data_IF_155425448230
#
_entry.id   IF_155425448230
#
_cell.length_a   1.000
_cell.length_b   1.000
_cell.length_c   1.000
_cell.angle_alpha   90.00
_cell.angle_beta   90.00
_cell.angle_gamma   90.00
#
_symmetry.space_group_name_H-M   'P 1'
#
loop_
_entity.id
_entity.type
_entity.pdbx_description
1 polymer ?
#
# COMPACT_ATOMS: atom_id res chain seq x y z
N UNK A 1 -3.20 -6.14 6.40
CA UNK A 1 -2.27 -6.63 5.43
C UNK A 1 -1.42 -5.69 5.80
N UNK A 2 0.16 -5.97 5.91
CA UNK A 2 1.23 -5.45 5.41
C UNK A 2 1.60 -5.23 4.37
N UNK A 3 2.04 -4.05 3.77
CA UNK A 3 2.92 -3.61 3.08
C UNK A 3 3.82 -2.33 2.82
N UNK A 4 4.49 -2.44 1.81
CA UNK A 4 5.66 -1.88 1.76
C UNK A 4 5.63 -0.83 0.87
N UNK A 5 6.15 0.34 1.24
CA UNK A 5 6.08 1.37 -0.23
C UNK A 5 7.73 2.36 0.36
N UNK A 6 7.95 3.09 -0.92
CA UNK A 6 8.71 4.27 -1.10
C UNK A 6 8.69 5.29 -0.52
N UNK A 7 8.68 6.25 0.41
CA UNK A 7 8.15 7.16 0.57
C UNK A 7 9.23 8.54 -0.47
N UNK A 8 8.63 9.78 -0.12
CA UNK A 8 8.85 10.67 -1.14
C UNK A 8 10.43 10.89 -0.75
N UNK A 9 11.21 10.50 1.19
CA UNK A 9 12.42 10.39 1.51
C UNK A 9 13.25 9.48 0.67
N UNK A 10 12.88 8.56 -0.10
CA UNK A 10 13.39 7.62 -0.31
C UNK A 10 14.00 6.63 0.52
N UNK A 11 13.13 6.34 1.58
CA UNK A 11 13.11 5.49 2.67
C UNK A 11 11.76 4.76 2.24
N UNK A 12 11.78 3.06 2.88
CA UNK A 12 11.41 2.09 2.65
C UNK A 12 9.78 2.09 3.61
N UNK A 13 8.95 2.22 4.21
CA UNK A 13 8.06 1.79 4.87
C UNK A 13 7.42 0.68 4.69
N UNK A 14 7.41 0.39 6.29
CA UNK A 14 6.02 -0.94 6.13
C UNK A 14 4.94 -0.34 6.90
N UNK A 15 3.67 -0.52 7.02
CA UNK A 15 2.99 -0.29 7.43
C UNK A 15 1.42 -1.59 7.54
N UNK A 16 0.68 -1.61 8.22
CA UNK A 16 -0.09 -2.13 8.55
C UNK A 16 -1.54 -1.66 7.77
N UNK A 17 -2.20 -1.48 6.47
CA UNK A 17 -3.88 -1.39 6.03
C UNK A 17 -4.42 -2.27 5.79
N UNK A 18 -5.67 -1.50 5.24
CA UNK A 18 -7.02 -2.06 4.67
C UNK A 18 -7.09 -1.19 3.62
N UNK A 19 -8.09 -1.81 2.77
CA UNK A 19 -8.69 -1.58 1.49
C UNK A 19 -9.60 -0.14 1.77
N UNK A 20 -10.11 -0.52 3.26
CA UNK A 20 -10.92 0.83 3.14
C UNK A 20 -10.13 1.87 4.27
N UNK A 21 -9.39 2.35 4.15
CA UNK A 21 -8.43 3.11 5.14
C UNK A 21 -7.85 4.23 3.98
N UNK A 22 -7.71 5.85 4.23
CA UNK A 22 -7.17 7.05 3.03
C UNK A 22 -5.52 6.54 3.02
N UNK A 23 -4.95 6.78 1.96
CA UNK A 23 -3.61 6.39 1.48
C UNK A 23 -2.91 7.11 2.67
N UNK A 24 -1.78 7.09 3.43
CA UNK A 24 -0.88 7.32 4.36
C UNK A 24 -0.38 8.27 4.37
N UNK A 25 0.16 8.90 2.99
CA UNK A 25 1.15 10.11 1.90
C UNK A 25 0.53 11.03 2.18
N UNK A 26 -0.86 10.93 1.45
CA UNK A 26 -1.93 12.03 0.56
C UNK A 26 -2.91 12.35 1.34
N UNK A 27 -3.84 11.19 2.44
CA UNK A 27 -5.09 10.72 2.48
C UNK A 27 -6.02 10.33 1.18
N UNK A 28 -5.55 10.15 -0.16
CA UNK A 28 -6.66 9.87 -1.03
C UNK A 28 -7.04 8.75 -1.20
N UNK A 29 -8.00 7.75 -2.29
CA UNK A 29 -8.11 6.82 -2.22
C UNK A 29 -7.18 6.33 -2.44
N UNK A 30 -7.53 4.94 -1.65
CA UNK A 30 -6.44 3.64 -2.20
C UNK A 30 -7.29 2.41 -3.33
N UNK A 31 -6.98 1.92 -4.01
CA UNK A 31 -7.29 0.79 -4.98
C UNK A 31 -6.58 -0.18 -5.19
N UNK A 32 -7.02 -1.54 -4.99
CA UNK A 32 -6.10 -2.61 -5.47
C UNK A 32 -6.00 -2.65 -6.85
N UNK A 33 -4.45 -2.91 -6.79
CA UNK A 33 -3.52 -3.05 -8.07
C UNK A 33 -3.85 -4.41 -8.66
N UNK A 34 -4.51 -5.26 -8.47
CA UNK A 34 -5.24 -6.46 -9.41
C UNK A 34 -6.65 -6.76 -8.71
N UNK A 35 -7.93 -6.41 -9.09
CA UNK A 35 -9.36 -6.28 -8.57
C UNK A 35 -9.95 -7.70 -8.11
N UNK A 36 -8.84 -8.81 -8.50
CA UNK A 36 -8.90 -10.09 -8.33
C UNK A 36 -8.80 -10.82 -7.53
N UNK A 37 -7.57 -10.04 -6.53
CA UNK A 37 -6.53 -10.77 -6.00
C UNK A 37 -6.76 -9.48 -4.86
N UNK A 38 -7.40 -9.42 -3.19
CA UNK A 38 -6.47 -9.16 -2.61
C UNK A 38 -5.62 -8.78 -2.10
N UNK A 39 -5.06 -10.01 -2.53
CA UNK A 39 -3.61 -9.69 -1.78
C UNK A 39 -2.29 -8.84 -2.75
N UNK A 40 -3.10 -8.49 -3.90
CA UNK A 40 -2.19 -7.36 -4.85
C UNK A 40 -1.49 -5.78 -4.34
N UNK A 41 -1.83 -5.90 -3.18
CA UNK A 41 -1.31 -4.53 -2.52
C UNK A 41 -2.27 -3.33 -2.94
N UNK A 42 -1.71 -2.36 -2.84
CA UNK A 42 -2.41 -0.88 -3.55
C UNK A 42 -2.34 -0.09 -4.10
N UNK A 43 -2.35 1.28 -4.70
CA UNK A 43 -2.26 2.01 -5.12
C UNK A 43 -3.35 2.99 -5.08
N UNK A 44 -2.21 4.35 -4.60
CA UNK A 44 -3.11 5.38 -4.42
C UNK A 44 -3.43 6.68 -5.72
N UNK A 45 -4.60 6.48 -6.06
CA UNK A 45 -5.04 7.46 -6.72
C UNK A 45 -4.12 9.07 -7.04
N UNK A 46 -3.97 9.94 -6.03
CA UNK A 46 -3.30 10.92 -6.16
C UNK A 46 -2.00 11.01 -5.61
N UNK A 47 -1.73 9.99 -5.41
CA UNK A 47 -0.13 10.51 -5.30
C UNK A 47 0.93 9.13 -6.20
N UNK A 48 -0.39 8.25 -6.74
CA UNK A 48 0.47 7.20 -7.72
C UNK A 48 1.24 6.28 -7.11
N UNK A 49 1.59 6.10 -5.52
CA UNK A 49 2.42 5.46 -4.96
C UNK A 49 1.87 4.08 -4.74
N UNK A 50 2.53 3.04 -4.91
CA UNK A 50 2.26 1.76 -4.80
C UNK A 50 2.99 0.57 -3.77
N UNK A 51 1.90 0.42 -2.98
CA UNK A 51 1.83 -0.44 -1.42
C UNK A 51 2.13 -1.64 -2.09
N UNK A 52 3.06 -2.22 -2.15
CA UNK A 52 3.33 -4.05 -2.17
C UNK A 52 3.10 -4.75 -0.84
N UNK A 53 2.35 -5.83 -1.10
CA UNK A 53 2.02 -6.56 0.35
C UNK A 53 3.32 -7.14 0.54
N UNK A 54 3.32 -7.55 1.51
CA UNK A 54 4.01 -8.14 2.66
C UNK A 54 4.06 -9.49 3.12
N UNK A 55 4.82 -10.70 2.92
CA UNK A 55 3.89 -12.11 2.96
C UNK A 55 4.70 -12.30 4.76
N UNK A 56 3.81 -12.15 5.65
CA UNK A 56 3.56 -12.65 7.03
C UNK A 56 5.01 -13.35 7.55
N UNK A 57 5.62 -14.56 6.58
CA UNK A 57 6.40 -15.53 6.79
C UNK A 57 7.44 -15.07 6.81
N UNK A 58 7.94 -13.84 6.68
CA UNK A 58 9.28 -13.31 7.16
C UNK A 58 9.22 -12.74 8.50
N UNK A 59 8.75 -13.18 9.40
CA UNK A 59 8.04 -12.74 10.92
C UNK A 59 8.56 -13.61 12.11
#
# INVERSE_FOLDING_TARGET
MFVEFEDRTGILERVEMEIEEPCPICCGMLFLIDESNTESGYRCSSCSVLFEPVDDDDL
#
